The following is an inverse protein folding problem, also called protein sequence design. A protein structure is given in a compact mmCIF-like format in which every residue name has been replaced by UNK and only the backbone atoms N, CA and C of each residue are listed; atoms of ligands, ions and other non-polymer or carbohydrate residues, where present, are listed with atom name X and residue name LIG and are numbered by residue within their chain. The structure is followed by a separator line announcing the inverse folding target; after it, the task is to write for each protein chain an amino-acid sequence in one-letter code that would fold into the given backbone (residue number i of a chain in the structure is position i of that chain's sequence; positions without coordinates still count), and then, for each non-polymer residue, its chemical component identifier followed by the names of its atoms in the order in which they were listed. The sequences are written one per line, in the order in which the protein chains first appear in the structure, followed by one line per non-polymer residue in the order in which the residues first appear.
data_IF_465814881613
#
_entry.id   IF_465814881613
#
_cell.length_a   1.000
_cell.length_b   1.000
_cell.length_c   1.000
_cell.angle_alpha   90.00
_cell.angle_beta   90.00
_cell.angle_gamma   90.00
#
_symmetry.space_group_name_H-M   'P 1'
#
loop_
_entity.id
_entity.type
_entity.pdbx_description
1 polymer ?
#
# COMPACT_ATOMS: atom_id res chain seq x y z
N UNK A 1 37.84 -2.38 9.46
CA UNK A 1 36.64 -2.75 8.47
C UNK A 1 35.74 -1.81 8.61
N UNK A 2 35.77 -0.09 8.53
CA UNK A 2 34.79 0.93 8.94
C UNK A 2 33.19 0.09 8.19
N UNK A 3 32.29 -0.19 9.29
CA UNK A 3 30.85 -1.06 9.01
C UNK A 3 30.07 0.80 7.92
N UNK A 4 29.96 0.66 6.72
CA UNK A 4 29.12 1.90 5.96
C UNK A 4 27.49 2.08 6.75
N UNK A 5 28.10 2.87 7.79
CA UNK A 5 26.39 2.87 8.73
C UNK A 5 24.94 3.53 7.66
N UNK A 6 25.54 4.22 6.42
CA UNK A 6 24.67 4.60 5.32
C UNK A 6 23.95 4.07 4.37
N UNK A 7 23.79 2.51 4.85
CA UNK A 7 23.76 1.51 3.42
C UNK A 7 22.52 1.57 2.45
N UNK A 8 21.40 2.35 3.53
CA UNK A 8 19.93 1.85 3.02
C UNK A 8 19.37 3.00 2.70
N UNK A 9 18.94 3.25 1.65
CA UNK A 9 18.33 4.55 1.23
C UNK A 9 16.65 4.18 1.21
N UNK A 10 15.82 5.04 1.95
CA UNK A 10 14.08 4.83 2.36
C UNK A 10 13.87 6.13 1.50
N UNK A 11 12.47 5.75 1.26
CA UNK A 11 11.45 6.06 0.19
C UNK A 11 10.25 6.77 0.99
N UNK A 12 9.73 7.93 1.44
CA UNK A 12 8.45 8.09 1.89
C UNK A 12 7.43 8.21 0.79
N UNK A 13 6.10 8.20 0.97
CA UNK A 13 4.95 9.02 0.39
C UNK A 13 5.24 10.42 -0.92
N UNK A 14 5.78 11.17 -0.41
CA UNK A 14 6.23 12.13 -1.09
C UNK A 14 7.37 11.96 -1.89
N UNK A 15 8.25 11.02 -2.34
CA UNK A 15 9.05 10.97 -3.07
C UNK A 15 8.57 10.22 -4.61
N UNK A 16 7.02 9.56 -4.36
CA UNK A 16 6.91 8.69 -5.59
C UNK A 16 5.19 8.89 -6.09
N UNK A 17 5.01 8.56 -7.04
CA UNK A 17 3.77 8.56 -7.98
C UNK A 17 3.65 7.05 -8.21
N UNK A 18 2.29 6.53 -8.28
CA UNK A 18 1.96 5.91 -9.30
C UNK A 18 1.79 6.05 -10.76
N UNK A 19 2.58 5.00 -11.29
CA UNK A 19 2.30 5.12 -12.92
C UNK A 19 1.11 4.74 -13.49
N UNK A 20 0.55 5.69 -14.15
CA UNK A 20 -1.01 5.47 -14.37
C UNK A 20 -0.51 4.07 -15.54
N UNK A 21 -1.77 3.14 -15.81
CA UNK A 21 -1.49 2.51 -17.23
C UNK A 21 -3.38 2.05 -17.44
N UNK A 22 -3.55 1.61 -18.44
CA UNK A 22 -4.58 1.18 -19.01
C UNK A 22 -5.25 0.49 -18.07
N UNK A 23 -6.90 1.01 -17.87
CA UNK A 23 -7.62 0.20 -16.88
C UNK A 23 -9.08 -0.07 -17.94
N UNK A 24 -9.54 -1.63 -17.79
CA UNK A 24 -10.51 -1.60 -18.13
C UNK A 24 -12.06 -2.00 -17.31
N UNK A 25 -11.70 -1.55 -15.59
CA UNK A 25 -12.55 -1.12 -14.97
C UNK A 25 -13.04 -0.22 -14.65
N UNK A 26 -14.36 0.36 -13.96
CA UNK A 26 -14.61 1.65 -13.79
C UNK A 26 -14.05 1.95 -11.88
N UNK A 27 -14.12 2.89 -11.65
CA UNK A 27 -13.39 3.32 -10.26
C UNK A 27 -14.68 2.75 -8.88
N UNK A 28 -15.85 2.99 -9.72
CA UNK A 28 -17.23 2.28 -9.30
C UNK A 28 -17.44 0.84 -8.66
N UNK A 29 -16.64 0.03 -9.40
CA UNK A 29 -16.67 -1.99 -10.00
C UNK A 29 -15.65 -2.24 -9.07
N UNK A 30 -14.61 -1.05 -8.76
CA UNK A 30 -13.27 -2.38 -8.12
C UNK A 30 -14.33 -2.19 -6.45
N UNK A 31 -13.04 -3.75 -6.47
CA UNK A 31 -13.43 -4.35 -5.49
C UNK A 31 -12.54 -4.37 -3.95
N UNK A 32 -12.45 -3.19 -3.06
CA UNK A 32 -11.59 -2.83 -1.94
C UNK A 32 -11.77 -3.75 -0.70
N UNK A 33 -11.97 -4.89 -1.02
CA UNK A 33 -12.12 -6.18 0.39
C UNK A 33 -11.47 -6.05 0.56
N UNK A 34 -10.75 -6.98 1.78
CA UNK A 34 -9.81 -7.40 1.88
C UNK A 34 -9.77 -8.09 3.57
N UNK A 35 -8.72 -9.14 3.38
CA UNK A 35 -8.65 -9.80 4.60
C UNK A 35 -7.46 -9.52 5.38
N UNK A 36 -7.76 -9.20 6.60
CA UNK A 36 -6.88 -8.93 7.91
C UNK A 36 -6.34 -9.62 8.36
N UNK A 37 -6.85 -10.83 8.42
CA UNK A 37 -6.63 -12.34 9.20
C UNK A 37 -7.14 -13.73 8.32
N UNK A 38 -6.60 -14.61 8.66
CA UNK A 38 -7.62 -15.84 7.58
C UNK A 38 -9.31 -16.06 8.11
N UNK A 39 -9.02 -15.44 9.52
CA UNK A 39 -11.00 -15.31 9.80
C UNK A 39 -11.62 -13.75 10.13
N UNK A 40 -10.90 -12.95 9.66
CA UNK A 40 -11.29 -11.42 9.95
C UNK A 40 -11.33 -10.90 8.26
N UNK A 41 -12.92 -10.37 7.69
CA UNK A 41 -12.50 -9.51 6.13
C UNK A 41 -13.26 -8.16 6.71
N UNK A 42 -12.45 -6.99 5.85
CA UNK A 42 -12.77 -6.20 6.11
C UNK A 42 -13.34 -5.92 4.61
N UNK A 43 -14.74 -4.97 4.54
CA UNK A 43 -15.32 -4.36 3.39
C UNK A 43 -14.16 -3.38 2.79
N UNK A 44 -13.64 -2.58 3.57
CA UNK A 44 -12.88 -1.37 3.44
C UNK A 44 -11.38 -1.38 4.28
N UNK A 45 -10.10 -1.57 3.43
CA UNK A 45 -9.10 -1.38 3.98
C UNK A 45 -8.85 0.02 4.57
N UNK A 46 -9.50 -0.30 5.94
CA UNK A 46 -9.34 0.74 7.14
C UNK A 46 -9.19 0.46 8.63
N UNK A 47 -8.30 1.40 9.10
CA UNK A 47 -8.30 0.68 10.57
C UNK A 47 -8.24 1.87 11.52
N UNK A 48 -9.36 1.98 12.17
CA UNK A 48 -9.09 3.50 13.51
C UNK A 48 -7.57 3.18 14.29
N UNK A 49 -6.88 4.00 14.18
CA UNK A 49 -6.15 4.45 15.54
C UNK A 49 -6.54 3.84 16.69
N UNK A 50 -6.01 3.38 17.83
CA UNK A 50 -6.51 2.52 19.12
C UNK A 50 -6.16 4.04 19.97
#
# INVERSE_FOLDING_TARGET
MKKNIFSKVGLTFDDVLLVPKKSNVLPNEVDVSTFLTKNIKLNIPLVSAA
#
